data_IF_112774916840
#
_entry.id   IF_112774916840
#
_cell.length_a   1.000
_cell.length_b   1.000
_cell.length_c   1.000
_cell.angle_alpha   90.00
_cell.angle_beta   90.00
_cell.angle_gamma   90.00
#
_symmetry.space_group_name_H-M   'P 1'
#
loop_
_entity.id
_entity.type
_entity.pdbx_description
1 polymer ?
#
# COMPACT_ATOMS: atom_id res chain seq x y z
N UNK A 1 0.23 69.32 -52.10
CA UNK A 1 1.15 70.49 -51.16
C UNK A 1 0.66 70.40 -49.79
N UNK A 2 1.96 69.72 -49.32
CA UNK A 2 2.11 69.57 -47.27
C UNK A 2 1.90 68.13 -46.77
N UNK A 3 2.63 67.31 -46.83
CA UNK A 3 4.02 66.95 -45.97
C UNK A 3 3.31 67.09 -44.16
N UNK A 4 3.10 66.15 -44.01
CA UNK A 4 3.61 65.80 -42.54
C UNK A 4 3.56 63.88 -41.64
N UNK A 5 4.89 63.96 -42.07
CA UNK A 5 5.53 62.73 -41.13
C UNK A 5 5.19 62.39 -40.05
N UNK A 6 4.87 61.09 -39.48
CA UNK A 6 4.79 60.92 -38.14
C UNK A 6 5.02 59.06 -38.00
N UNK A 7 6.52 59.15 -37.04
CA UNK A 7 7.24 58.29 -36.70
C UNK A 7 6.57 57.84 -35.84
N UNK A 8 5.88 56.81 -35.42
CA UNK A 8 5.67 55.52 -34.28
C UNK A 8 6.26 54.35 -34.50
N UNK A 9 7.22 54.64 -32.66
CA UNK A 9 7.91 53.57 -32.21
C UNK A 9 7.33 52.00 -32.36
N UNK A 10 7.25 50.83 -32.57
CA UNK A 10 7.20 50.02 -32.14
C UNK A 10 7.46 49.47 -30.85
N UNK A 11 5.47 49.29 -30.46
CA UNK A 11 5.44 49.33 -28.59
C UNK A 11 5.48 47.53 -28.35
N UNK A 12 6.72 47.60 -27.77
CA UNK A 12 7.09 46.44 -27.20
C UNK A 12 6.41 45.73 -26.02
N UNK A 13 5.88 44.10 -26.72
CA UNK A 13 5.42 43.50 -26.18
C UNK A 13 5.59 42.97 -25.00
N UNK A 14 4.61 43.07 -23.82
CA UNK A 14 4.88 42.51 -22.35
C UNK A 14 5.15 40.88 -22.74
N UNK A 15 6.39 40.45 -21.77
CA UNK A 15 6.78 39.19 -21.56
C UNK A 15 6.07 38.42 -21.35
N UNK A 16 6.12 37.25 -21.76
CA UNK A 16 5.14 36.66 -21.37
C UNK A 16 5.95 35.56 -19.74
N UNK A 17 5.04 35.51 -18.64
CA UNK A 17 5.67 35.19 -17.77
C UNK A 17 6.08 33.82 -17.54
N UNK A 18 7.08 33.59 -17.17
CA UNK A 18 7.99 31.88 -17.09
C UNK A 18 6.70 31.19 -16.60
N UNK A 19 6.80 30.02 -17.11
CA UNK A 19 6.41 28.61 -16.88
C UNK A 19 6.58 28.54 -15.27
N UNK A 20 5.20 28.82 -14.56
CA UNK A 20 5.46 27.94 -13.47
C UNK A 20 5.78 26.57 -12.88
N UNK A 21 6.71 26.18 -12.55
CA UNK A 21 7.03 24.66 -11.91
C UNK A 21 5.36 24.14 -11.57
N UNK A 22 5.36 23.43 -12.27
CA UNK A 22 4.11 22.14 -11.60
C UNK A 22 4.52 22.05 -10.13
N UNK A 23 3.88 21.84 -9.28
CA UNK A 23 4.59 21.48 -7.92
C UNK A 23 4.85 20.17 -8.09
N UNK A 24 5.80 19.50 -7.90
CA UNK A 24 6.08 18.34 -7.79
C UNK A 24 5.20 17.37 -6.48
N UNK A 25 4.09 16.18 -7.27
CA UNK A 25 4.22 15.13 -5.91
C UNK A 25 4.80 15.07 -5.44
N UNK A 26 4.44 15.38 -3.53
CA UNK A 26 5.17 15.43 -2.44
C UNK A 26 5.89 14.01 -2.57
N UNK A 27 6.70 14.10 -2.08
CA UNK A 27 7.89 12.92 -1.51
C UNK A 27 7.22 12.19 -0.36
N UNK A 28 6.17 11.78 -0.34
CA UNK A 28 5.36 10.85 0.78
C UNK A 28 5.84 9.85 0.33
N UNK A 29 5.98 9.00 -0.45
CA UNK A 29 6.43 7.53 -0.16
C UNK A 29 7.53 7.01 -0.07
N UNK A 30 8.81 8.15 -0.38
CA UNK A 30 10.18 7.63 0.06
C UNK A 30 10.23 8.28 1.55
N UNK A 31 9.65 8.64 1.95
CA UNK A 31 9.16 8.80 3.25
C UNK A 31 9.01 8.17 3.91
N UNK A 32 7.93 7.40 3.56
CA UNK A 32 6.78 6.05 4.06
C UNK A 32 7.92 4.93 3.92
N UNK A 33 8.62 4.71 2.99
CA UNK A 33 9.42 3.31 2.92
C UNK A 33 10.84 3.46 3.75
N UNK A 34 11.46 4.71 3.88
CA UNK A 34 12.39 5.20 5.00
C UNK A 34 12.13 4.75 6.21
N UNK A 35 10.68 4.97 6.87
CA UNK A 35 10.04 5.05 8.26
C UNK A 35 9.56 3.41 8.24
N UNK A 36 9.40 2.46 7.47
CA UNK A 36 8.86 1.01 7.06
C UNK A 36 10.33 0.66 7.28
N UNK A 37 11.24 0.85 6.71
CA UNK A 37 12.65 0.23 6.83
C UNK A 37 13.06 0.46 7.98
N UNK A 38 13.25 1.34 9.26
CA UNK A 38 13.28 1.58 9.94
C UNK A 38 12.82 0.84 11.26
N UNK A 39 11.63 0.69 10.89
CA UNK A 39 10.79 -0.05 11.77
C UNK A 39 10.55 -1.06 12.08
N UNK A 40 11.01 -1.81 10.55
CA UNK A 40 11.39 -3.21 10.52
C UNK A 40 13.23 -3.89 11.24
N UNK A 41 13.61 -3.23 11.35
CA UNK A 41 14.63 -3.17 11.93
C UNK A 41 14.80 -2.94 13.41
N UNK A 42 14.05 -1.80 13.99
CA UNK A 42 13.37 -1.85 15.55
C UNK A 42 12.97 -3.49 15.92
N UNK A 43 11.60 -3.67 14.91
CA UNK A 43 10.66 -4.78 15.15
C UNK A 43 11.98 -6.11 15.48
N UNK A 44 12.97 -5.99 14.30
CA UNK A 44 13.95 -7.42 14.35
C UNK A 44 14.68 -7.30 15.69
N UNK A 45 15.05 -6.13 16.23
CA UNK A 45 15.82 -5.55 17.65
C UNK A 45 15.38 -5.73 18.65
N UNK A 46 13.76 -5.83 18.57
CA UNK A 46 12.85 -5.76 20.01
C UNK A 46 12.94 -7.61 20.25
N UNK A 47 13.57 -8.08 19.75
CA UNK A 47 13.25 -9.11 19.54
C UNK A 47 14.72 -9.74 19.85
N UNK A 48 15.73 -9.56 19.39
CA UNK A 48 16.86 -9.98 19.77
C UNK A 48 17.66 -10.45 18.50
N UNK A 49 16.84 -10.29 17.44
CA UNK A 49 17.10 -10.91 16.09
C UNK A 49 17.92 -10.40 15.38
N UNK A 50 19.69 -12.19 15.34
CA UNK A 50 20.07 -11.11 14.22
C UNK A 50 19.27 -11.30 12.59
N UNK A 51 19.86 -10.46 11.65
CA UNK A 51 19.31 -10.74 10.64
C UNK A 51 19.58 -12.37 10.26
N UNK A 52 20.41 -13.36 10.53
CA UNK A 52 20.11 -14.58 9.76
C UNK A 52 19.34 -15.00 10.70
N UNK A 53 18.93 -15.11 11.88
CA UNK A 53 17.83 -15.25 12.75
C UNK A 53 16.14 -14.77 11.80
N UNK A 54 16.47 -13.98 11.79
CA UNK A 54 15.53 -13.31 11.04
C UNK A 54 15.02 -13.66 9.47
N UNK A 55 15.78 -14.32 8.64
CA UNK A 55 16.00 -15.26 7.66
C UNK A 55 15.15 -16.36 8.08
N UNK A 56 15.79 -17.07 8.33
CA UNK A 56 15.71 -18.42 8.84
C UNK A 56 14.30 -18.32 9.70
N UNK A 57 13.52 -17.68 10.13
CA UNK A 57 12.07 -17.63 10.59
C UNK A 57 11.64 -17.41 9.33
N UNK A 58 11.56 -16.34 8.45
CA UNK A 58 10.84 -15.93 7.32
C UNK A 58 10.68 -16.38 6.08
N UNK A 59 11.99 -17.44 5.94
CA UNK A 59 12.59 -17.80 4.83
C UNK A 59 12.55 -16.68 3.85
N UNK A 60 13.05 -15.47 3.86
CA UNK A 60 13.69 -14.03 2.98
C UNK A 60 15.20 -14.42 2.93
N UNK A 61 15.81 -14.65 2.01
CA UNK A 61 17.54 -14.30 2.17
C UNK A 61 17.53 -13.09 3.10
N UNK A 62 18.94 -12.97 3.71
CA UNK A 62 19.43 -12.48 4.25
C UNK A 62 19.97 -10.89 3.83
N UNK A 63 20.52 -10.75 2.54
CA UNK A 63 20.61 -9.86 1.81
C UNK A 63 19.28 -9.03 1.50
N UNK A 64 18.28 -9.75 1.38
CA UNK A 64 17.12 -9.11 0.96
C UNK A 64 16.29 -8.26 2.12
N UNK A 65 16.75 -9.15 3.29
CA UNK A 65 15.96 -8.59 4.22
C UNK A 65 16.70 -6.78 4.68
N UNK A 66 18.23 -7.20 4.48
CA UNK A 66 19.45 -6.18 4.70
C UNK A 66 19.10 -4.80 4.19
N UNK A 67 18.58 -5.12 2.87
CA UNK A 67 18.74 -4.16 1.87
C UNK A 67 16.99 -3.46 2.14
N UNK A 68 15.44 -4.54 2.41
CA UNK A 68 14.55 -3.71 2.96
C UNK A 68 14.95 -2.79 4.48
N UNK A 69 15.32 -2.92 5.29
CA UNK A 69 16.10 -2.72 6.33
C UNK A 69 16.42 -1.17 6.08
N UNK A 70 17.96 -0.73 5.07
CA UNK A 70 17.90 -0.17 5.18
C UNK A 70 17.89 0.91 3.47
N UNK A 71 16.09 0.80 3.04
CA UNK A 71 15.44 1.13 2.27
C UNK A 71 16.07 1.41 0.85
N UNK A 72 16.55 0.25 0.61
CA UNK A 72 17.49 0.07 -0.65
C UNK A 72 16.47 -0.74 -1.21
N UNK A 73 15.55 -1.24 -0.76
CA UNK A 73 13.94 -1.90 -1.73
C UNK A 73 12.94 -1.61 -1.25
N UNK A 74 11.97 -0.98 -1.60
CA UNK A 74 10.36 -1.00 -0.86
C UNK A 74 10.07 -3.00 -1.07
N UNK A 75 9.48 -2.97 0.22
CA UNK A 75 9.44 -4.38 0.69
C UNK A 75 7.86 -4.87 -0.57
N UNK A 76 7.83 -5.98 -1.17
CA UNK A 76 6.65 -6.23 -1.02
C UNK A 76 5.30 -6.99 -0.26
N UNK A 77 4.55 -7.16 -1.17
CA UNK A 77 3.22 -7.81 -0.45
C UNK A 77 3.46 -9.02 0.23
N UNK A 78 4.19 -9.44 -0.36
CA UNK A 78 4.46 -11.33 -0.14
C UNK A 78 5.59 -11.37 1.29
N UNK A 79 6.91 -10.24 0.86
CA UNK A 79 7.25 -9.91 1.81
C UNK A 79 7.14 -9.14 2.85
N UNK A 80 6.17 -8.28 3.10
CA UNK A 80 5.51 -7.65 4.23
C UNK A 80 5.05 -8.76 4.80
N UNK A 81 3.93 -9.51 4.25
CA UNK A 81 3.24 -10.91 5.04
C UNK A 81 3.90 -11.54 5.93
N UNK A 82 5.25 -12.46 5.17
CA UNK A 82 6.17 -13.03 5.96
C UNK A 82 6.58 -12.45 6.96
N UNK A 83 7.42 -11.19 6.86
CA UNK A 83 7.78 -10.15 8.02
C UNK A 83 6.72 -10.33 9.46
N UNK A 84 5.48 -9.39 8.64
CA UNK A 84 3.95 -9.40 9.88
C UNK A 84 4.27 -11.06 10.69
N UNK A 85 3.86 -12.28 9.87
CA UNK A 85 3.75 -13.62 10.04
C UNK A 85 4.82 -13.78 11.56
N UNK A 86 5.90 -13.26 11.72
CA UNK A 86 6.77 -13.42 12.32
C UNK A 86 6.62 -13.24 13.44
N UNK A 87 6.19 -11.80 13.59
CA UNK A 87 6.34 -10.66 14.32
C UNK A 87 4.99 -10.87 15.17
N UNK A 88 3.57 -11.62 14.70
CA UNK A 88 2.59 -11.79 15.29
C UNK A 88 1.69 -10.37 15.05
N UNK A 89 2.01 -9.53 14.04
CA UNK A 89 1.07 -8.41 13.26
C UNK A 89 0.69 -8.54 11.83
N UNK A 90 -0.65 -7.32 11.82
CA UNK A 90 -1.02 -7.61 10.76
C UNK A 90 0.06 -6.69 9.74
N UNK A 91 -0.43 -5.99 8.33
CA UNK A 91 0.57 -5.77 7.42
C UNK A 91 -0.32 -4.18 7.91
N UNK A 92 -1.55 -3.85 7.93
CA UNK A 92 -2.14 -2.78 8.93
C UNK A 92 -1.33 -2.03 10.02
N UNK A 93 -1.13 -3.07 10.92
CA UNK A 93 -0.35 -2.23 11.98
C UNK A 93 0.60 -1.87 11.93
N UNK A 94 1.48 -2.98 10.99
CA UNK A 94 3.06 -2.33 10.74
C UNK A 94 2.83 -1.44 9.90
N UNK A 95 2.13 -1.17 9.11
CA UNK A 95 1.90 0.57 8.43
C UNK A 95 1.67 1.74 8.77
N UNK A 96 0.19 1.45 9.98
CA UNK A 96 0.03 2.03 10.82
C UNK A 96 1.21 2.49 11.90
N UNK A 97 2.08 1.91 12.67
CA UNK A 97 2.72 2.20 13.41
C UNK A 97 4.01 3.10 12.59
N UNK A 98 4.41 3.29 11.55
CA UNK A 98 5.05 4.39 10.28
C UNK A 98 4.19 5.65 10.14
N UNK A 99 3.47 5.67 10.68
CA UNK A 99 2.45 6.80 10.65
C UNK A 99 1.87 7.55 12.00
N UNK A 100 1.79 8.08 12.06
CA UNK A 100 1.36 9.06 13.49
C UNK A 100 -0.54 8.35 13.97
N UNK A 101 -0.82 8.22 15.09
CA UNK A 101 -2.17 7.47 15.82
C UNK A 101 -2.68 7.85 15.15
N UNK A 102 -3.42 7.34 13.95
CA UNK A 102 -4.83 7.82 13.81
C UNK A 102 -5.78 8.69 14.62
N UNK A 103 -6.52 9.77 14.13
CA UNK A 103 -7.40 10.48 14.46
C UNK A 103 -8.76 9.70 14.23
N UNK A 104 -9.44 9.96 15.27
CA UNK A 104 -10.66 9.43 15.40
C UNK A 104 -11.76 9.65 13.95
N UNK A 105 -11.19 11.04 13.15
CA UNK A 105 -11.63 11.45 11.76
C UNK A 105 -10.44 11.17 10.79
N UNK A 106 -10.35 9.89 9.73
CA UNK A 106 -9.75 10.29 9.16
C UNK A 106 -9.74 10.65 7.95
N UNK A 107 -9.45 11.92 7.18
CA UNK A 107 -10.34 12.32 6.16
C UNK A 107 -9.29 11.92 4.50
N UNK A 108 -10.14 11.91 3.60
CA UNK A 108 -10.11 10.98 2.60
C UNK A 108 -8.39 11.34 2.10
N UNK A 109 -7.97 12.28 1.68
CA UNK A 109 -6.46 12.99 2.15
C UNK A 109 -5.34 12.53 2.65
N UNK A 110 -5.84 12.25 4.27
CA UNK A 110 -4.86 11.72 5.06
C UNK A 110 -4.80 10.33 5.18
N UNK A 111 -5.25 9.24 4.31
CA UNK A 111 -5.61 8.55 4.31
C UNK A 111 -3.89 7.52 3.34
N UNK A 112 -3.27 7.04 4.27
CA UNK A 112 -2.12 6.35 3.94
C UNK A 112 -2.70 5.51 2.73
N UNK A 113 -1.19 5.72 1.51
CA UNK A 113 -1.78 4.75 0.49
C UNK A 113 -0.43 4.10 0.10
N UNK A 114 -0.49 2.79 0.17
CA UNK A 114 0.89 1.85 -0.46
C UNK A 114 0.52 1.67 -1.96
N UNK A 115 1.99 1.01 -2.10
CA UNK A 115 1.99 0.33 -3.69
C UNK A 115 2.68 -0.91 -3.88
N UNK A 116 2.51 -1.97 -4.19
CA UNK A 116 3.53 -3.23 -3.87
C UNK A 116 4.11 -3.03 -5.26
N UNK A 117 5.37 -3.16 -5.14
CA UNK A 117 5.98 -2.82 -6.14
C UNK A 117 6.34 -3.69 -7.17
N UNK A 118 5.54 -5.05 -7.16
CA UNK A 118 5.89 -6.48 -8.00
C UNK A 118 4.46 -6.48 -8.85
N UNK A 119 3.81 -6.20 -7.92
CA UNK A 119 1.98 -6.47 -8.76
C UNK A 119 1.22 -5.04 -9.10
N UNK A 120 1.93 -4.05 -8.50
CA UNK A 120 1.14 -2.95 -8.67
C UNK A 120 -0.24 -2.66 -7.63
N UNK A 121 -0.20 -3.73 -6.79
CA UNK A 121 -1.61 -3.62 -5.75
C UNK A 121 -1.39 -2.73 -5.10
N UNK A 122 -2.48 -1.94 -5.27
CA UNK A 122 -2.60 -0.51 -4.36
C UNK A 122 -3.25 -0.54 -3.08
N UNK A 123 -2.76 -0.32 -1.37
CA UNK A 123 -3.77 -0.60 -0.20
C UNK A 123 -3.89 0.98 0.00
N UNK A 124 -4.74 1.46 0.39
CA UNK A 124 -5.22 2.63 0.97
C UNK A 124 -5.87 2.31 2.08
N UNK A 125 -5.04 2.83 3.26
CA UNK A 125 -5.83 2.46 4.40
C UNK A 125 -6.74 3.46 5.29
N UNK A 126 -8.00 3.17 5.20
CA UNK A 126 -9.48 3.87 5.15
C UNK A 126 -9.40 4.50 6.67
N UNK A 127 -9.36 3.10 7.53
CA UNK A 127 -9.22 3.26 9.14
C UNK A 127 -8.38 2.28 9.33
N UNK A 128 -6.96 2.69 9.81
CA UNK A 128 -6.20 2.32 10.32
C UNK A 128 -5.73 1.39 11.41
N UNK A 129 -5.18 0.41 12.06
CA UNK A 129 -5.39 0.06 13.31
C UNK A 129 -5.28 1.18 14.45
N UNK A 130 -5.86 0.83 15.38
CA UNK A 130 -5.83 1.47 16.63
C UNK A 130 -5.95 0.96 17.80
N UNK A 131 -5.17 1.50 19.07
CA UNK A 131 -5.17 0.75 20.36
C UNK A 131 -6.62 0.94 20.72
N UNK A 132 -7.83 -0.42 20.95
CA UNK A 132 -9.01 -0.47 21.36
C UNK A 132 -10.14 -0.77 20.17
N UNK A 133 -9.33 -0.56 19.26
CA UNK A 133 -10.29 -0.88 17.57
C UNK A 133 -9.72 -2.67 16.93
N UNK A 134 -10.99 -3.35 16.99
CA UNK A 134 -10.70 -4.67 16.62
C UNK A 134 -10.44 -4.86 14.53
N UNK A 135 -11.30 -3.53 14.29
CA UNK A 135 -11.11 -3.88 13.13
C UNK A 135 -10.29 -2.94 12.05
N UNK A 136 -9.67 -3.53 11.31
CA UNK A 136 -9.19 -2.24 9.59
C UNK A 136 -10.11 -2.10 9.24
N UNK A 137 -9.98 -0.94 8.09
CA UNK A 137 -10.46 -0.73 6.85
C UNK A 137 -9.87 -0.43 5.75
N UNK A 138 -9.58 -1.22 4.41
CA UNK A 138 -8.45 -1.24 3.85
C UNK A 138 -9.76 -0.73 1.93
N UNK A 139 -9.26 -0.37 1.48
CA UNK A 139 -9.70 0.19 0.22
C UNK A 139 -7.65 -1.14 -0.81
N UNK A 140 -8.58 -1.92 -1.41
CA UNK A 140 -7.94 -2.65 -2.35
C UNK A 140 -7.74 -2.20 -4.10
N UNK A 141 -7.11 -1.97 -4.99
CA UNK A 141 -7.31 -1.92 -5.83
C UNK A 141 -5.90 -2.65 -6.55
N UNK A 142 -6.62 -3.79 -7.52
CA UNK A 142 -5.52 -4.67 -8.37
C UNK A 142 -5.85 -4.13 -9.95
N UNK A 143 -4.56 -4.25 -10.07
CA UNK A 143 -4.75 -4.15 -11.86
C UNK A 143 -4.91 -4.95 -12.92
N UNK A 144 -5.48 -5.41 -14.03
CA UNK A 144 -5.26 -7.16 -14.31
C UNK A 144 -3.89 -7.18 -14.69
N UNK A 145 -4.91 -8.93 -14.34
CA UNK A 145 -3.11 -9.64 -14.51
C UNK A 145 -2.61 -9.63 -12.98
N UNK A 146 -2.83 -9.21 -12.13
CA UNK A 146 -2.25 -8.61 -10.91
C UNK A 146 -2.76 -10.21 -9.87
N UNK A 147 -1.27 -10.52 -9.43
CA UNK A 147 -1.37 -12.11 -8.53
C UNK A 147 -0.78 -11.92 -7.31
N UNK A 148 -1.38 -12.12 -6.03
CA UNK A 148 -0.94 -11.33 -4.94
C UNK A 148 -1.42 -12.62 -4.32
N UNK A 149 0.12 -13.01 -3.64
CA UNK A 149 -0.13 -14.54 -2.89
C UNK A 149 0.64 -14.24 -1.33
N UNK A 150 -0.08 -14.94 -0.47
CA UNK A 150 -0.20 -14.79 1.10
C UNK A 150 -0.12 -16.32 1.34
N UNK A 151 1.10 -16.75 1.97
CA UNK A 151 1.85 -18.10 2.27
C UNK A 151 0.69 -18.70 3.68
N UNK A 152 0.41 -17.46 4.57
CA UNK A 152 0.21 -17.74 6.16
C UNK A 152 -0.22 -16.75 6.55
N UNK A 153 -1.46 -16.76 7.76
CA UNK A 153 -1.52 -15.48 8.03
C UNK A 153 -1.31 -14.86 8.55
N UNK A 154 -0.89 -13.52 9.24
CA UNK A 154 -0.17 -12.80 9.70
C UNK A 154 -0.37 -13.43 11.17
N UNK A 155 -1.93 -13.04 11.31
CA UNK A 155 -2.23 -13.38 12.86
C UNK A 155 -3.11 -14.35 12.98
N UNK A 156 -3.25 -15.85 13.91
CA UNK A 156 -3.88 -16.81 13.31
C UNK A 156 -5.24 -16.42 13.92
N UNK A 157 -6.62 -16.86 13.59
CA UNK A 157 -7.74 -16.33 13.73
C UNK A 157 -8.15 -15.26 13.55
N UNK A 158 -7.55 -14.61 12.35
CA UNK A 158 -7.68 -13.15 11.30
C UNK A 158 -9.37 -13.78 10.77
N UNK A 159 -9.96 -12.62 10.95
CA UNK A 159 -11.02 -12.52 9.72
C UNK A 159 -10.88 -11.56 8.34
N UNK A 160 -10.98 -12.48 7.32
CA UNK A 160 -11.56 -11.26 6.38
C UNK A 160 -12.64 -11.37 5.59
N UNK A 161 -13.25 -9.58 5.49
CA UNK A 161 -14.35 -9.98 4.38
C UNK A 161 -14.30 -8.82 3.61
N UNK A 162 -14.26 -9.49 2.43
CA UNK A 162 -13.46 -8.61 0.84
C UNK A 162 -14.88 -8.02 0.05
N UNK A 163 -15.17 -6.96 -0.19
CA UNK A 163 -16.67 -6.64 -0.91
C UNK A 163 -16.27 -5.98 -2.13
N UNK A 164 -16.33 -6.64 -2.97
CA UNK A 164 -16.42 -5.84 -4.20
C UNK A 164 -17.08 -4.48 -4.75
N UNK A 165 -16.26 -3.90 -5.15
CA UNK A 165 -16.86 -2.50 -5.55
C UNK A 165 -17.09 -2.60 -7.41
N UNK A 166 -16.18 -2.86 -7.81
CA UNK A 166 -15.78 -2.63 -9.22
C UNK A 166 -14.75 -3.83 -10.01
N UNK A 167 -15.32 -4.07 -11.06
CA UNK A 167 -14.19 -5.33 -11.93
C UNK A 167 -14.20 -6.44 -10.91
N UNK A 168 -13.76 -7.40 -11.98
CA UNK A 168 -13.96 -9.08 -11.09
C UNK A 168 -12.83 -9.03 -10.31
N UNK A 169 -13.02 -9.68 -9.16
CA UNK A 169 -11.60 -10.27 -8.44
C UNK A 169 -11.98 -11.85 -8.00
N UNK A 170 -10.76 -12.34 -7.90
CA UNK A 170 -10.88 -13.94 -7.43
C UNK A 170 -10.05 -14.11 -6.67
N UNK A 171 -10.50 -14.61 -5.31
CA UNK A 171 -9.87 -15.17 -4.44
C UNK A 171 -9.67 -16.67 -3.98
N UNK A 172 -8.17 -16.78 -4.44
CA UNK A 172 -8.55 -18.69 -3.66
C UNK A 172 -8.22 -18.72 -2.26
N UNK A 173 -9.00 -19.20 -1.26
CA UNK A 173 -9.06 -19.66 0.04
C UNK A 173 -8.93 -21.02 0.27
N UNK A 174 -7.76 -21.67 1.01
CA UNK A 174 -7.74 -23.69 1.62
C UNK A 174 -8.11 -24.14 -0.06
N UNK A 175 -7.62 -23.62 -0.93
CA UNK A 175 -7.45 -23.90 -2.36
C UNK A 175 -8.57 -23.72 -3.04
N UNK A 176 -9.84 -23.47 -2.62
CA UNK A 176 -10.81 -23.28 -3.14
C UNK A 176 -11.02 -21.69 -4.06
N UNK A 177 -11.08 -21.12 -5.38
CA UNK A 177 -11.26 -20.45 -5.93
C UNK A 177 -12.56 -19.77 -6.20
N UNK A 178 -12.67 -18.60 -5.63
CA UNK A 178 -14.17 -17.68 -5.43
C UNK A 178 -13.81 -16.68 -6.63
N UNK A 179 -15.01 -16.68 -7.70
CA UNK A 179 -14.83 -15.52 -8.43
C UNK A 179 -15.96 -14.59 -8.07
N UNK A 180 -15.31 -13.27 -8.16
CA UNK A 180 -16.41 -12.58 -7.09
C UNK A 180 -16.54 -11.02 -8.13
N UNK A 181 -17.70 -10.39 -8.49
CA UNK A 181 -18.19 -9.55 -9.40
C UNK A 181 -18.48 -8.14 -8.36
N UNK A 182 -19.27 -7.23 -9.02
CA UNK A 182 -19.49 -6.01 -8.30
C UNK A 182 -20.82 -6.39 -7.04
N UNK A 183 -20.78 -5.84 -5.86
CA UNK A 183 -21.52 -6.15 -5.06
C UNK A 183 -21.89 -7.37 -3.97
N UNK A 184 -20.84 -8.41 -4.82
CA UNK A 184 -20.37 -9.82 -3.64
C UNK A 184 -19.42 -9.69 -2.65
N UNK A 185 -19.52 -10.36 -1.75
CA UNK A 185 -18.94 -10.02 -0.17
C UNK A 185 -18.10 -11.94 0.22
N UNK A 186 -17.22 -12.16 -0.54
CA UNK A 186 -16.54 -13.20 0.38
C UNK A 186 -16.05 -12.78 2.40
N UNK A 187 -16.65 -13.86 2.94
CA UNK A 187 -16.27 -13.63 4.17
C UNK A 187 -15.72 -14.82 4.73
N UNK A 188 -14.59 -14.92 5.01
CA UNK A 188 -13.41 -16.09 5.50
C UNK A 188 -12.45 -16.00 6.52
N UNK A 189 -12.02 -16.64 8.08
CA UNK A 189 -11.17 -16.94 8.78
C UNK A 189 -10.25 -17.39 7.82
N UNK A 190 -8.69 -16.28 8.02
CA UNK A 190 -7.12 -17.16 7.25
C UNK A 190 -6.61 -18.10 7.98
N UNK A 191 -6.77 -19.52 7.71
CA UNK A 191 -6.34 -20.16 8.47
C UNK A 191 -5.04 -20.92 7.41
N UNK A 192 -4.57 -20.60 6.05
CA UNK A 192 -3.53 -20.98 5.12
C UNK A 192 -3.13 -19.82 4.25
N UNK A 193 -2.51 -20.29 3.43
CA UNK A 193 -2.38 -19.61 1.78
C UNK A 193 -3.77 -18.84 1.52
N UNK A 194 -3.58 -17.24 1.12
CA UNK A 194 -4.42 -16.98 0.17
C UNK A 194 -4.18 -16.34 -0.92
N UNK A 195 -5.03 -16.10 -2.12
CA UNK A 195 -4.35 -15.96 -3.12
C UNK A 195 -5.71 -14.78 -3.49
N UNK A 196 -4.99 -13.80 -4.09
CA UNK A 196 -6.00 -12.55 -4.85
C UNK A 196 -5.65 -12.53 -6.41
N UNK A 197 -6.22 -12.23 -7.23
CA UNK A 197 -6.11 -12.47 -8.94
C UNK A 197 -7.15 -11.03 -9.39
N UNK A 198 -7.04 -10.47 -10.49
CA UNK A 198 -7.72 -9.80 -11.30
C UNK A 198 -7.50 -9.90 -12.48
N UNK A 199 -8.72 -11.37 -12.75
CA UNK A 199 -8.52 -11.61 -14.64
C UNK A 199 -9.67 -11.19 -15.49
N UNK A 200 -9.87 -9.53 -14.85
CA UNK A 200 -10.97 -9.03 -15.66
C UNK A 200 -9.69 -8.04 -16.70
N UNK A 201 -10.47 -7.52 -17.55
CA UNK A 201 -9.83 -6.51 -18.39
C UNK A 201 -9.88 -5.18 -17.70
N UNK A 202 -10.77 -4.98 -16.57
CA UNK A 202 -10.09 -3.69 -16.03
C UNK A 202 -9.96 -4.07 -14.74
N UNK A 203 -9.55 -2.75 -13.88
CA UNK A 203 -8.39 -3.05 -12.29
C UNK A 203 -10.08 -3.71 -11.28
N UNK A 204 -9.65 -4.49 -10.45
CA UNK A 204 -10.42 -5.14 -9.52
C UNK A 204 -10.66 -3.97 -8.50
N UNK A 205 -11.43 -3.24 -7.68
CA UNK A 205 -11.46 -2.57 -6.33
C UNK A 205 -12.21 -2.73 -5.56
N UNK A 206 -11.92 -3.15 -4.54
CA UNK A 206 -12.74 -3.63 -3.40
C UNK A 206 -12.45 -2.68 -1.63
N UNK A 207 -13.33 -3.13 -1.02
CA UNK A 207 -13.15 -3.06 0.26
C UNK A 207 -12.94 -4.25 1.26
N UNK A 208 -11.77 -4.22 1.92
CA UNK A 208 -11.36 -5.04 2.58
C UNK A 208 -11.05 -5.09 3.95
N UNK A 209 -12.34 -5.51 4.93
CA UNK A 209 -12.35 -5.63 6.70
C UNK A 209 -11.75 -6.17 6.86
N UNK A 210 -10.37 -6.00 7.78
CA UNK A 210 -9.55 -6.72 8.76
C UNK A 210 -10.37 -6.71 10.23
N UNK A 211 -10.32 -8.45 10.29
CA UNK A 211 -10.73 -8.13 12.10
C UNK A 211 -9.89 -9.16 12.79
N UNK A 212 -9.42 -8.26 13.86
CA UNK A 212 -8.59 -9.00 14.90
C UNK A 212 -8.82 -9.83 15.70
N UNK A 213 -8.58 -10.86 15.97
CA UNK A 213 -9.33 -12.19 17.31
C UNK A 213 -9.39 -11.20 18.55
#
# INVERSE_FOLDING_TARGET
MKQASGSGDPQTAPGVPDTESTPGIPDGADDVDARLATRLAELRAERGWSLGELAERTGISRSTLSRAERAEISPTAALLNRLCAVHGRTMSQLLGEVEALAPQLVRADDQAVWTDPDSGFVRRSVSPPQPGFRAELVEGRLDPGADLRYDRPPVPGLEQHVWVREGTLEITVQGTAHRLGPGDCLRFRVRGATRFTCPGPGAARYTLVVVLP
#
